data_IF_033045354998
#
_entry.id   IF_033045354998
#
_cell.length_a   1.000
_cell.length_b   1.000
_cell.length_c   1.000
_cell.angle_alpha   90.00
_cell.angle_beta   90.00
_cell.angle_gamma   90.00
#
_symmetry.space_group_name_H-M   'P 1'
#
loop_
_entity.id
_entity.type
_entity.pdbx_description
1 polymer ?
#
# COMPACT_ATOMS: atom_id res chain seq x y z
N UNK A 1 19.88 -0.36 18.64
CA UNK A 1 18.84 0.23 17.70
C UNK A 1 19.28 1.37 17.72
N UNK A 2 18.93 2.23 16.06
CA UNK A 2 19.25 2.98 15.76
C UNK A 2 17.84 4.07 16.14
N UNK A 3 18.63 5.42 16.45
CA UNK A 3 17.05 6.51 17.04
C UNK A 3 16.62 6.83 15.56
N UNK A 4 16.87 6.28 14.72
CA UNK A 4 15.62 6.09 13.62
C UNK A 4 14.04 4.90 13.43
N UNK A 5 14.90 4.21 14.08
CA UNK A 5 14.20 2.64 14.49
C UNK A 5 12.88 3.17 15.41
N UNK A 6 13.73 3.64 16.43
CA UNK A 6 12.87 4.22 17.60
C UNK A 6 12.08 4.95 17.15
N UNK A 7 12.09 6.06 16.24
CA UNK A 7 11.13 7.44 16.27
C UNK A 7 10.12 6.39 14.39
N UNK A 8 10.49 5.54 14.15
CA UNK A 8 9.37 4.14 13.41
C UNK A 8 8.98 3.53 14.15
N UNK A 9 8.83 3.48 15.30
CA UNK A 9 8.58 2.52 15.96
C UNK A 9 7.12 3.09 16.72
N UNK A 10 7.41 4.33 17.35
CA UNK A 10 6.63 5.53 17.50
C UNK A 10 5.74 6.05 16.86
N UNK A 11 5.84 6.30 15.26
CA UNK A 11 4.95 6.68 14.20
C UNK A 11 4.21 5.63 13.69
N UNK A 12 4.50 4.23 13.97
CA UNK A 12 3.92 3.35 13.70
C UNK A 12 3.01 2.65 14.27
N UNK A 13 3.13 2.80 16.19
CA UNK A 13 2.26 2.83 17.19
C UNK A 13 1.50 3.77 16.88
N UNK A 14 1.10 4.91 16.63
CA UNK A 14 0.13 6.26 16.07
C UNK A 14 -0.95 5.97 15.22
N UNK A 15 0.10 5.31 14.22
CA UNK A 15 -0.76 4.51 13.20
C UNK A 15 -2.03 3.54 13.27
N UNK A 16 -1.01 2.33 14.15
CA UNK A 16 -1.63 1.35 14.68
C UNK A 16 -3.09 1.51 15.40
N UNK A 17 -3.00 2.54 16.31
CA UNK A 17 -4.19 3.12 17.16
C UNK A 17 -5.16 3.92 16.22
N UNK A 18 -4.79 4.95 15.24
CA UNK A 18 -5.87 5.14 14.50
C UNK A 18 -6.48 4.04 13.66
N UNK A 19 -5.66 3.04 12.77
CA UNK A 19 -6.13 2.08 11.63
C UNK A 19 -7.18 1.30 13.05
N UNK A 20 -7.07 1.13 13.94
CA UNK A 20 -8.17 0.62 15.25
C UNK A 20 -9.25 1.47 15.21
N UNK A 21 -9.25 2.77 15.84
CA UNK A 21 -10.14 3.61 16.50
C UNK A 21 -11.16 3.73 14.48
N UNK A 22 -10.09 4.00 13.69
CA UNK A 22 -11.37 4.78 12.67
C UNK A 22 -11.43 3.64 11.57
N UNK A 23 -11.02 2.75 11.77
CA UNK A 23 -11.05 1.88 10.31
C UNK A 23 -11.44 0.23 11.05
N UNK A 24 -11.37 0.02 12.61
CA UNK A 24 -11.55 -1.19 13.23
C UNK A 24 -10.73 -2.33 12.67
N UNK A 25 -9.47 -1.76 12.29
CA UNK A 25 -8.44 -2.93 11.81
C UNK A 25 -7.27 -2.87 12.78
N UNK A 26 -7.17 -4.50 13.15
CA UNK A 26 -6.20 -4.80 13.61
C UNK A 26 -4.66 -5.42 13.16
N UNK A 27 -3.78 -5.13 12.84
CA UNK A 27 -3.08 -5.95 12.17
C UNK A 27 -2.49 -6.95 12.83
N UNK A 28 -1.73 -7.79 12.75
CA UNK A 28 -1.04 -8.95 13.22
C UNK A 28 0.19 -8.89 12.47
N UNK A 29 1.73 -9.10 13.07
CA UNK A 29 3.49 -8.96 12.81
C UNK A 29 3.51 -9.89 11.68
N UNK A 30 4.05 -9.39 10.28
CA UNK A 30 3.66 -10.40 9.41
C UNK A 30 5.00 -11.67 9.60
N UNK A 31 4.18 -13.05 9.27
CA UNK A 31 5.48 -13.64 9.31
C UNK A 31 6.49 -14.35 8.10
N UNK A 32 7.18 -13.30 8.58
CA UNK A 32 8.49 -13.07 7.30
C UNK A 32 9.05 -14.53 7.20
N UNK A 33 9.34 -14.85 6.04
CA UNK A 33 9.82 -15.74 5.18
C UNK A 33 11.07 -15.32 4.57
N UNK A 34 11.72 -14.31 4.34
CA UNK A 34 13.07 -13.91 4.29
C UNK A 34 13.15 -12.79 5.48
N UNK A 35 14.09 -12.31 5.66
CA UNK A 35 14.54 -11.00 6.32
C UNK A 35 14.55 -9.68 5.68
N UNK A 36 13.08 -8.87 6.55
CA UNK A 36 13.37 -7.59 6.09
C UNK A 36 14.00 -6.32 5.83
N UNK A 37 14.34 -5.50 5.36
CA UNK A 37 15.29 -4.15 5.84
C UNK A 37 15.00 -4.24 6.79
N UNK A 38 15.73 -3.15 7.91
CA UNK A 38 15.14 -2.97 8.86
C UNK A 38 14.20 -2.47 9.80
N UNK A 39 13.91 -1.22 8.73
CA UNK A 39 12.48 0.00 9.09
C UNK A 39 11.46 -0.51 8.48
N UNK A 40 11.73 -1.54 7.43
CA UNK A 40 10.69 -2.25 7.03
C UNK A 40 9.78 -3.28 8.17
N UNK A 41 10.80 -4.09 8.63
CA UNK A 41 10.48 -4.93 10.01
C UNK A 41 9.99 -3.38 10.48
N UNK A 42 10.83 -3.00 11.42
CA UNK A 42 10.19 -2.02 12.56
C UNK A 42 8.72 -1.61 12.33
N UNK A 43 8.32 -0.91 10.78
CA UNK A 43 7.51 -0.41 11.14
C UNK A 43 6.55 -1.36 11.00
N UNK A 44 6.51 -2.85 10.29
CA UNK A 44 5.21 -3.96 10.02
C UNK A 44 4.91 -4.62 11.86
N UNK A 45 6.44 -5.09 12.32
CA UNK A 45 5.98 -5.59 13.24
C UNK A 45 5.02 -4.60 14.93
N UNK A 46 5.09 -3.44 14.34
CA UNK A 46 4.77 -2.14 14.84
C UNK A 46 2.94 -2.47 14.98
N UNK A 47 2.69 -2.09 12.94
CA UNK A 47 1.36 -1.69 13.00
C UNK A 47 0.38 -2.71 12.74
N UNK A 48 1.55 -4.05 12.38
CA UNK A 48 0.63 -5.35 11.85
C UNK A 48 0.19 -5.20 10.39
N UNK A 49 0.12 -6.10 9.41
CA UNK A 49 -0.80 -6.64 8.96
C UNK A 49 -2.01 -6.74 8.81
N UNK A 50 -3.11 -6.22 7.75
CA UNK A 50 -4.50 -6.98 7.61
C UNK A 50 -4.50 -6.98 6.37
N UNK A 51 -6.03 -8.19 5.98
CA UNK A 51 -6.50 -8.02 4.26
C UNK A 51 -6.74 -7.04 3.64
N UNK A 52 -7.34 -5.83 4.87
CA UNK A 52 -7.95 -4.68 4.43
C UNK A 52 -6.69 -4.27 3.59
N UNK A 53 -5.90 -3.93 4.43
CA UNK A 53 -4.44 -3.19 3.70
C UNK A 53 -3.96 -3.46 2.48
N UNK A 54 -3.98 -4.50 1.83
CA UNK A 54 -4.53 -5.22 0.39
C UNK A 54 -4.71 -4.24 -0.74
N UNK A 55 -5.72 -3.32 -0.61
CA UNK A 55 -6.07 -2.10 -1.27
C UNK A 55 -5.04 -1.64 -1.75
N UNK A 56 -4.29 -0.76 -0.65
CA UNK A 56 -3.34 0.22 -0.63
C UNK A 56 -1.84 -0.28 -0.75
N UNK A 57 -1.61 -1.44 -0.22
CA UNK A 57 -0.50 -2.59 -0.37
C UNK A 57 -0.31 -4.06 -0.43
N UNK A 58 0.36 -4.32 -1.52
CA UNK A 58 0.36 -6.24 -0.81
C UNK A 58 1.06 -6.39 0.51
N UNK A 59 0.63 -7.78 0.76
CA UNK A 59 1.07 -8.66 1.72
C UNK A 59 2.36 -8.29 1.98
N UNK A 60 3.20 -7.61 2.61
CA UNK A 60 4.87 -7.83 2.52
C UNK A 60 5.14 -9.26 2.98
N UNK A 61 4.34 -10.29 2.99
CA UNK A 61 5.28 -11.88 3.00
C UNK A 61 4.57 -12.74 1.69
N UNK A 62 3.64 -11.80 0.67
CA UNK A 62 3.57 -12.44 -0.62
C UNK A 62 5.05 -12.09 -1.11
N UNK A 63 5.66 -13.43 -1.92
CA UNK A 63 6.49 -13.85 -2.61
C UNK A 63 6.31 -13.70 -3.79
N UNK A 64 7.22 -13.81 -5.07
CA UNK A 64 7.34 -13.58 -6.03
C UNK A 64 5.91 -13.73 -7.07
N UNK A 65 5.45 -15.08 -7.20
CA UNK A 65 3.64 -14.87 -7.63
C UNK A 65 3.08 -14.34 -8.56
N UNK A 66 2.56 -13.39 -7.62
CA UNK A 66 1.29 -12.82 -8.76
C UNK A 66 2.13 -11.50 -9.72
N UNK A 67 3.39 -11.70 -9.26
CA UNK A 67 4.37 -10.59 -10.27
C UNK A 67 5.08 -11.60 -11.27
N UNK A 68 5.20 -12.42 -11.26
CA UNK A 68 5.89 -13.48 -11.87
C UNK A 68 5.12 -14.20 -12.82
N UNK A 69 3.52 -14.12 -13.03
CA UNK A 69 2.02 -14.68 -13.33
C UNK A 69 1.79 -12.91 -14.63
N UNK A 70 2.29 -11.65 -13.68
CA UNK A 70 1.57 -10.46 -14.06
C UNK A 70 2.55 -10.35 -15.69
N UNK A 71 4.45 -10.70 -15.18
CA UNK A 71 5.18 -10.56 -16.24
C UNK A 71 5.23 -11.89 -17.40
N UNK A 72 4.79 -12.77 -17.10
CA UNK A 72 4.28 -14.01 -18.23
C UNK A 72 3.44 -13.70 -19.05
N UNK A 73 2.15 -13.05 -18.16
CA UNK A 73 1.17 -12.15 -19.12
C UNK A 73 1.24 -11.27 -20.40
N UNK A 74 2.20 -9.91 -19.47
CA UNK A 74 2.86 -9.33 -20.54
C UNK A 74 3.91 -9.77 -21.72
N UNK A 75 4.69 -10.97 -21.19
CA UNK A 75 5.49 -11.66 -22.37
C UNK A 75 4.30 -12.10 -23.79
N UNK A 76 3.27 -12.67 -23.13
CA UNK A 76 2.22 -13.40 -23.92
C UNK A 76 1.56 -12.10 -24.83
N UNK A 77 1.35 -10.65 -24.17
CA UNK A 77 0.87 -9.67 -24.83
C UNK A 77 1.21 -9.01 -25.51
N UNK A 78 3.27 -9.33 -25.33
CA UNK A 78 3.86 -8.82 -26.72
C UNK A 78 4.35 -7.39 -25.93
N UNK A 79 3.88 -7.35 -24.73
CA UNK A 79 4.17 -5.69 -24.16
C UNK A 79 5.72 -5.80 -23.28
N UNK A 80 6.03 -4.28 -24.00
CA UNK A 80 7.86 -4.51 -23.63
C UNK A 80 8.49 -4.54 -22.49
N UNK A 81 7.14 -4.66 -21.20
CA UNK A 81 7.40 -4.14 -19.67
C UNK A 81 7.90 -5.41 -19.25
N UNK A 82 7.79 -6.24 -19.96
CA UNK A 82 7.94 -8.02 -19.98
C UNK A 82 9.33 -8.19 -19.75
N UNK A 83 10.42 -7.57 -20.38
CA UNK A 83 11.64 -7.22 -20.49
C UNK A 83 12.35 -7.01 -19.64
N UNK A 84 11.86 -6.40 -18.73
CA UNK A 84 12.50 -5.39 -17.22
C UNK A 84 13.54 -6.12 -16.77
N UNK A 85 14.57 -5.66 -16.07
CA UNK A 85 15.36 -6.08 -15.21
C UNK A 85 15.11 -5.65 -13.89
N UNK A 86 14.68 -7.01 -12.98
CA UNK A 86 14.43 -6.67 -11.71
C UNK A 86 15.90 -6.70 -10.46
N UNK A 87 15.73 -5.96 -9.90
CA UNK A 87 16.68 -6.18 -8.33
C UNK A 87 17.22 -7.36 -8.06
N UNK A 88 18.26 -7.74 -7.76
CA UNK A 88 18.52 -9.72 -7.19
C UNK A 88 17.47 -9.77 -5.90
N UNK A 89 17.08 -8.46 -5.27
CA UNK A 89 16.59 -8.67 -3.74
C UNK A 89 15.50 -7.15 -4.01
N UNK A 90 14.43 -7.73 -3.74
CA UNK A 90 12.82 -7.13 -3.99
C UNK A 90 11.79 -7.48 -3.22
N UNK A 91 10.68 -6.61 -2.88
CA UNK A 91 9.46 -7.24 -2.41
C UNK A 91 8.71 -6.28 -3.60
N UNK A 92 7.39 -7.18 -3.69
CA UNK A 92 6.09 -6.64 -4.38
C UNK A 92 5.44 -5.44 -3.10
N UNK A 93 5.30 -4.39 -3.86
CA UNK A 93 4.50 -3.26 -3.44
C UNK A 93 3.17 -2.75 -3.58
N UNK A 94 2.90 -2.89 -4.67
CA UNK A 94 1.56 -2.89 -5.16
C UNK A 94 1.65 -3.58 -6.67
N UNK A 95 0.42 -4.00 -6.86
CA UNK A 95 0.04 -4.39 -8.52
C UNK A 95 -1.11 -3.83 -8.77
N UNK A 96 -1.23 -3.18 -9.90
CA UNK A 96 -2.18 -2.37 -10.55
C UNK A 96 -2.89 -2.96 -12.33
N UNK A 97 -3.09 -2.26 -12.99
CA UNK A 97 -3.82 -3.10 -14.41
C UNK A 97 -2.87 -2.61 -15.12
N UNK A 98 -1.74 -1.44 -14.94
CA UNK A 98 -0.75 -1.02 -16.32
C UNK A 98 0.16 -1.56 -15.94
N UNK A 99 0.84 -1.78 -14.67
CA UNK A 99 2.00 -1.87 -14.08
C UNK A 99 2.21 -2.67 -12.63
N UNK A 100 3.47 -2.35 -11.88
CA UNK A 100 3.54 -2.90 -10.52
C UNK A 100 4.60 -2.32 -9.86
N UNK A 101 4.85 -2.37 -8.50
CA UNK A 101 5.42 -1.61 -7.83
C UNK A 101 6.16 -2.40 -6.90
N UNK A 102 7.65 -2.40 -7.04
CA UNK A 102 8.53 -3.24 -5.81
C UNK A 102 9.68 -2.25 -5.36
N UNK A 103 10.40 -2.98 -4.24
CA UNK A 103 11.13 -2.26 -3.35
C UNK A 103 12.51 -2.27 -4.05
N UNK A 104 13.56 -1.32 -4.35
CA UNK A 104 14.77 -1.23 -4.93
C UNK A 104 15.95 -1.71 -3.90
N UNK A 105 15.80 -2.98 -3.70
CA UNK A 105 17.39 -3.61 -2.81
C UNK A 105 18.41 -3.95 -3.18
N UNK A 106 18.48 -3.34 -3.91
CA UNK A 106 20.44 -3.55 -4.74
C UNK A 106 21.09 -2.93 -3.53
N UNK A 107 20.78 -1.69 -2.46
CA UNK A 107 21.75 -1.38 -1.88
C UNK A 107 21.18 -2.28 0.03
N UNK A 108 22.08 -2.79 0.80
CA UNK A 108 22.06 -2.59 1.84
C UNK A 108 21.29 -1.57 3.00
N UNK A 109 20.13 -0.93 2.38
CA UNK A 109 19.53 0.39 3.31
C UNK A 109 18.53 -0.17 4.20
N UNK A 110 18.08 0.25 5.50
CA UNK A 110 17.22 0.21 6.26
C UNK A 110 15.70 0.10 5.56
N UNK A 111 15.63 1.10 4.59
CA UNK A 111 14.09 1.32 4.18
C UNK A 111 14.66 1.61 2.65
N UNK A 112 14.01 0.74 2.03
CA UNK A 112 14.49 0.59 0.30
C UNK A 112 13.48 2.14 -0.25
N UNK A 113 14.17 2.33 -1.74
CA UNK A 113 13.38 3.30 -2.49
C UNK A 113 11.99 2.01 -3.08
N UNK A 114 10.91 2.73 -3.89
CA UNK A 114 9.97 1.59 -4.39
C UNK A 114 10.27 2.74 -5.91
N UNK A 115 10.17 1.62 -6.51
CA UNK A 115 10.87 1.91 -8.31
C UNK A 115 9.06 1.46 -8.66
N UNK A 116 9.02 1.63 -9.85
CA UNK A 116 7.95 1.13 -10.65
C UNK A 116 8.20 0.41 -12.05
N UNK A 117 7.50 -0.42 -12.52
CA UNK A 117 7.53 -0.93 -14.03
C UNK A 117 5.95 -0.67 -14.78
N UNK A 118 5.84 -0.61 -16.09
CA UNK A 118 4.56 -0.39 -16.81
C UNK A 118 4.64 -1.06 -17.59
N UNK A 119 3.94 -1.56 -18.22
CA UNK A 119 3.33 -2.52 -19.43
C UNK A 119 4.58 -2.06 -20.53
N UNK A 120 4.31 -0.71 -21.31
CA UNK A 120 4.78 -0.13 -22.02
C UNK A 120 6.27 0.15 -21.79
N UNK A 121 6.92 0.21 -21.03
CA UNK A 121 8.12 0.99 -20.40
C UNK A 121 9.58 -0.37 -19.40
N UNK A 122 10.17 -1.24 -20.08
CA UNK A 122 10.97 -1.61 -19.39
C UNK A 122 12.15 -1.34 -18.38
N UNK A 123 12.02 0.06 -17.96
CA UNK A 123 12.82 0.56 -17.29
C UNK A 123 12.24 0.89 -16.06
N UNK A 124 13.03 0.77 -14.98
CA UNK A 124 12.81 0.45 -13.60
C UNK A 124 12.25 2.26 -13.00
N UNK A 125 11.58 2.61 -13.02
CA UNK A 125 10.98 3.97 -12.49
C UNK A 125 11.00 4.58 -11.24
N UNK A 126 11.70 5.60 -10.72
CA UNK A 126 11.49 5.56 -9.39
C UNK A 126 10.36 6.41 -9.25
N UNK A 127 9.61 6.30 -7.97
CA UNK A 127 8.04 6.16 -7.33
C UNK A 127 8.27 6.71 -5.95
N UNK A 128 8.66 6.30 -5.70
CA UNK A 128 9.01 6.69 -3.94
C UNK A 128 10.45 6.24 -3.01
N UNK A 129 10.50 7.57 -2.47
CA UNK A 129 12.06 7.40 -2.11
C UNK A 129 11.98 6.37 -0.43
N UNK A 130 11.39 5.80 -0.16
CA UNK A 130 11.05 4.91 1.15
C UNK A 130 9.78 3.96 0.74
N UNK A 131 9.65 2.77 1.22
CA UNK A 131 8.72 1.79 1.47
C UNK A 131 7.78 2.34 2.38
N UNK A 132 8.18 2.64 3.73
CA UNK A 132 7.52 3.10 5.08
C UNK A 132 7.02 3.96 4.78
N UNK A 133 7.63 5.36 3.87
CA UNK A 133 6.45 6.64 3.22
C UNK A 133 5.09 6.04 2.68
N UNK A 134 5.88 4.95 1.40
CA UNK A 134 4.60 4.30 0.63
C UNK A 134 3.54 3.95 1.51
N UNK A 135 3.80 3.18 2.18
CA UNK A 135 3.21 2.06 3.26
C UNK A 135 2.01 2.89 3.97
N UNK A 136 3.58 3.72 4.42
CA UNK A 136 2.39 4.73 5.84
C UNK A 136 1.36 6.20 4.97
N UNK A 137 1.35 6.27 4.27
CA UNK A 137 0.56 7.09 3.11
C UNK A 137 -0.11 5.97 2.12
N UNK A 138 -0.49 5.07 2.27
CA UNK A 138 -1.40 4.32 1.47
C UNK A 138 -2.53 4.32 2.63
N UNK A 139 -2.07 3.42 3.96
CA UNK A 139 -2.75 3.55 5.14
C UNK A 139 -3.58 4.85 5.43
N UNK A 140 -2.55 5.88 5.45
CA UNK A 140 -3.62 7.57 5.65
C UNK A 140 -4.72 7.45 5.04
N UNK A 141 -4.17 7.24 3.59
CA UNK A 141 -5.44 7.26 2.47
C UNK A 141 -6.39 6.84 2.90
N UNK A 142 -6.35 5.46 2.89
CA UNK A 142 -7.97 4.62 3.47
C UNK A 142 -8.37 5.11 4.31
N UNK A 143 -7.76 5.46 5.77
CA UNK A 143 -8.22 6.35 6.96
C UNK A 143 -9.30 7.41 6.69
N UNK A 144 -8.44 8.43 5.73
CA UNK A 144 -8.95 9.59 5.57
C UNK A 144 -10.26 9.26 4.63
N UNK A 145 -9.95 8.26 3.62
CA UNK A 145 -11.30 8.20 2.62
C UNK A 145 -12.62 7.40 3.46
N UNK A 146 -12.18 6.73 4.27
CA UNK A 146 -13.21 5.83 5.66
C UNK A 146 -13.92 7.05 5.90
N UNK A 147 -13.23 8.21 6.76
CA UNK A 147 -13.56 9.30 7.58
C UNK A 147 -14.39 10.37 6.32
N UNK A 148 -14.09 10.31 5.18
CA UNK A 148 -14.65 11.35 4.53
C UNK A 148 -16.37 10.42 4.01
N UNK A 149 -16.44 9.18 4.33
CA UNK A 149 -17.74 8.21 3.42
C UNK A 149 -18.46 8.66 4.78
N UNK A 150 -17.95 8.25 6.04
CA UNK A 150 -18.42 8.27 7.08
C UNK A 150 -19.30 10.17 7.53
N UNK A 151 -18.75 11.21 7.26
CA UNK A 151 -18.74 12.24 7.24
C UNK A 151 -20.13 12.62 6.50
N UNK A 152 -19.99 11.94 5.52
CA UNK A 152 -20.69 12.37 3.98
C UNK A 152 -22.47 11.61 4.32
N UNK A 153 -22.52 10.23 5.25
CA UNK A 153 -23.75 9.35 5.58
C UNK A 153 -24.14 10.28 6.72
N UNK A 154 -23.59 10.87 7.51
CA UNK A 154 -24.08 11.67 8.79
C UNK A 154 -24.61 12.66 8.16
N UNK A 155 -24.14 13.66 7.03
CA UNK A 155 -24.97 14.84 6.40
C UNK A 155 -25.87 14.52 5.61
N UNK A 156 -26.42 13.56 5.38
CA UNK A 156 -26.87 13.02 4.15
C UNK A 156 -27.56 11.51 4.65
N UNK A 157 -28.61 10.57 5.92
CA UNK A 157 -28.51 9.39 6.11
C UNK A 157 -29.12 8.79 5.18
N UNK A 158 -28.71 7.57 4.99
CA UNK A 158 -29.87 6.94 3.85
C UNK A 158 -31.25 6.36 4.40
N UNK A 159 -31.90 7.51 4.23
CA UNK A 159 -33.54 7.33 4.74
C UNK A 159 -34.01 8.91 4.40
N UNK A 160 -34.15 10.02 3.84
CA UNK A 160 -34.06 11.06 3.67
C UNK A 160 -34.76 10.87 2.00
N UNK A 161 -36.01 10.27 1.90
CA UNK A 161 -36.99 10.88 0.99
C UNK A 161 -36.55 12.02 0.65
N UNK A 162 -36.49 12.24 -0.46
CA UNK A 162 -36.02 13.62 -1.36
C UNK A 162 -37.86 13.62 -1.64
N UNK A 163 -38.62 14.42 0.01
CA UNK A 163 -39.95 14.45 -0.67
C UNK A 163 -40.11 15.32 -1.92
N UNK A 164 -41.05 15.28 -3.14
CA UNK A 164 -40.53 15.81 -4.40
C UNK A 164 -41.03 17.51 -3.63
N UNK A 165 -40.33 18.68 -3.84
CA UNK A 165 -40.94 19.63 -3.98
C UNK A 165 -42.11 20.20 -4.78
N UNK A 166 -42.88 19.69 -4.01
CA UNK A 166 -44.58 20.32 -4.98
C UNK A 166 -44.26 21.89 -4.76
N UNK A 167 -43.68 22.69 -5.12
CA UNK A 167 -43.70 23.82 -5.37
C UNK A 167 -45.39 24.07 -5.88
N UNK A 168 -45.78 25.26 -5.11
CA UNK A 168 -47.18 25.64 -5.40
C UNK A 168 -46.99 26.65 -6.44
N UNK A 169 -47.82 25.96 -7.84
CA UNK A 169 -48.30 26.85 -8.72
C UNK A 169 -48.59 28.15 -7.87
N UNK A 170 -48.07 29.13 -8.13
CA UNK A 170 -48.79 30.83 -8.77
C UNK A 170 -47.19 31.98 -8.66
#
# INVERSE_FOLDING_TARGET
MSSRSQLIVAEAAWLREWMADVLGIVGTPPAWRSPPPAAVRSFWDTVGFAAELGEVIVDPVIGSAPMDERLAQWRDDGEPGAAVSLPARWRLVQIDGNGFLVTDERDDVDDPAVVGVTDHDPTLQPEWRSYVQRATAGIIAMIVHRLRTVTALLRDPPGHVRLPTLAPAL
#
